data_IF_336761188676
#
_entry.id   IF_336761188676
#
_cell.length_a   1.000
_cell.length_b   1.000
_cell.length_c   1.000
_cell.angle_alpha   90.00
_cell.angle_beta   90.00
_cell.angle_gamma   90.00
#
_symmetry.space_group_name_H-M   'P 1'
#
loop_
_entity.id
_entity.type
_entity.pdbx_description
1 polymer ?
#
# COMPACT_ATOMS: atom_id res chain seq x y z
N UNK A 1 19.37 -55.13 17.30
CA UNK A 1 19.93 -54.14 17.60
C UNK A 1 19.98 -53.43 16.15
N UNK A 2 19.61 -52.28 15.97
CA UNK A 2 19.61 -50.96 14.93
C UNK A 2 18.93 -49.75 15.40
N UNK A 3 19.15 -49.63 16.02
CA UNK A 3 17.69 -48.12 16.48
C UNK A 3 18.32 -46.68 15.62
N UNK A 4 17.63 -46.29 15.00
CA UNK A 4 17.05 -44.76 14.97
C UNK A 4 18.09 -43.89 14.41
N UNK A 5 18.21 -43.07 13.34
CA UNK A 5 18.50 -42.04 12.97
C UNK A 5 16.61 -41.44 12.07
N UNK A 6 16.42 -40.76 13.10
CA UNK A 6 15.38 -39.50 11.83
C UNK A 6 14.93 -38.65 12.90
N UNK A 7 15.69 -37.56 13.22
CA UNK A 7 15.18 -36.52 13.89
C UNK A 7 15.97 -35.23 13.55
N UNK A 8 16.15 -34.64 12.78
CA UNK A 8 16.87 -33.39 12.59
C UNK A 8 16.83 -32.60 11.20
N UNK A 9 15.27 -32.36 10.47
CA UNK A 9 15.44 -31.80 9.33
C UNK A 9 14.54 -30.83 9.20
N UNK A 10 13.89 -30.27 10.15
CA UNK A 10 12.84 -29.58 10.43
C UNK A 10 12.30 -28.13 11.20
N UNK A 11 14.22 -27.93 11.75
CA UNK A 11 14.59 -26.76 12.38
C UNK A 11 15.35 -26.09 11.14
N UNK A 12 15.88 -26.18 10.35
CA UNK A 12 16.69 -25.27 9.06
C UNK A 12 15.54 -24.36 8.28
N UNK A 13 14.49 -24.22 8.25
CA UNK A 13 13.80 -23.83 7.22
C UNK A 13 12.96 -22.26 7.59
N UNK A 14 12.65 -22.63 8.71
CA UNK A 14 11.97 -21.80 9.69
C UNK A 14 13.15 -20.31 10.13
N UNK A 15 14.11 -21.05 10.48
CA UNK A 15 15.46 -19.49 10.47
C UNK A 15 15.96 -19.22 9.20
N UNK A 16 15.62 -19.59 8.33
CA UNK A 16 16.46 -18.92 7.00
C UNK A 16 15.80 -17.96 6.40
N UNK A 17 14.27 -17.86 6.68
CA UNK A 17 13.22 -17.46 6.55
C UNK A 17 13.39 -15.97 7.23
N UNK A 18 13.38 -16.25 8.49
CA UNK A 18 13.09 -14.66 9.54
C UNK A 18 14.95 -13.95 9.00
N UNK A 19 15.88 -14.25 9.00
CA UNK A 19 17.15 -13.72 8.61
C UNK A 19 17.39 -13.29 7.24
N UNK A 20 16.29 -13.23 6.17
CA UNK A 20 16.47 -13.39 4.85
C UNK A 20 15.50 -11.51 4.93
N UNK A 21 14.47 -11.75 5.76
CA UNK A 21 13.30 -10.34 5.37
C UNK A 21 14.46 -9.37 6.71
N UNK A 22 14.87 -9.82 7.77
CA UNK A 22 15.75 -9.17 8.72
C UNK A 22 16.62 -8.05 7.31
N UNK A 23 16.98 -8.96 6.58
CA UNK A 23 18.55 -8.35 5.81
C UNK A 23 18.19 -7.44 4.98
N UNK A 24 16.51 -7.60 4.20
CA UNK A 24 16.38 -6.50 3.30
C UNK A 24 15.34 -5.25 3.58
N UNK A 25 15.35 -5.63 4.74
CA UNK A 25 15.10 -4.20 5.65
C UNK A 25 16.23 -3.63 6.38
N UNK A 26 16.97 -4.17 6.83
CA UNK A 26 18.76 -3.56 6.76
C UNK A 26 18.97 -2.79 5.95
N UNK A 27 18.56 -3.13 4.73
CA UNK A 27 19.47 -2.65 3.27
C UNK A 27 19.27 -1.33 2.69
N UNK A 28 17.69 -1.25 2.87
CA UNK A 28 17.36 0.19 2.49
C UNK A 28 17.61 1.34 3.67
N UNK A 29 17.87 0.62 4.99
CA UNK A 29 18.10 1.38 6.12
C UNK A 29 19.40 2.25 6.47
N UNK A 30 19.63 3.23 6.15
CA UNK A 30 20.64 4.36 5.80
C UNK A 30 20.98 4.23 4.65
N UNK A 31 19.98 3.29 3.70
CA UNK A 31 20.68 4.45 1.98
C UNK A 31 20.20 5.78 2.06
N UNK A 32 20.22 5.81 0.58
CA UNK A 32 19.61 7.36 0.09
C UNK A 32 19.32 7.67 -0.96
N UNK A 33 17.52 8.27 -0.82
CA UNK A 33 17.14 8.35 -2.37
C UNK A 33 17.05 10.20 -2.39
N UNK A 34 17.34 10.75 -3.28
CA UNK A 34 17.28 12.01 -3.69
C UNK A 34 18.17 12.76 -3.03
N UNK A 35 19.95 11.96 -2.16
CA UNK A 35 20.88 12.78 -1.43
C UNK A 35 20.28 12.46 0.10
N UNK A 36 19.12 12.07 0.36
CA UNK A 36 18.32 12.18 1.85
C UNK A 36 18.55 10.35 2.28
N UNK A 37 18.88 10.84 3.86
CA UNK A 37 19.20 8.98 4.00
C UNK A 37 17.30 8.49 4.63
N UNK A 38 17.48 7.59 3.98
CA UNK A 38 16.16 6.63 4.48
C UNK A 38 16.36 6.05 6.18
N UNK A 39 15.49 6.12 6.55
CA UNK A 39 15.17 5.65 8.13
C UNK A 39 14.00 4.81 8.05
N UNK A 40 14.28 3.36 8.46
CA UNK A 40 13.41 2.45 8.31
C UNK A 40 12.56 2.19 9.75
N UNK A 41 11.46 2.74 10.43
CA UNK A 41 11.33 2.75 11.63
C UNK A 41 10.96 1.48 12.27
N UNK A 42 11.10 1.25 13.49
CA UNK A 42 10.58 -0.27 14.08
C UNK A 42 9.57 -0.75 14.21
N UNK A 43 8.42 -0.10 13.56
CA UNK A 43 7.19 -0.89 13.14
C UNK A 43 7.20 -1.37 11.93
N UNK A 44 8.10 -0.79 11.09
CA UNK A 44 8.31 -1.26 9.49
C UNK A 44 9.09 -2.55 9.93
N UNK A 45 9.55 -2.46 10.94
CA UNK A 45 10.37 -3.76 11.04
C UNK A 45 9.99 -5.54 10.92
N UNK A 46 9.73 -6.19 10.00
CA UNK A 46 8.80 -7.56 10.09
C UNK A 46 9.27 -8.20 10.81
N UNK A 47 8.49 -8.63 12.27
CA UNK A 47 8.69 -10.02 12.51
C UNK A 47 7.80 -10.81 12.92
N UNK A 48 8.19 -12.20 13.27
CA UNK A 48 6.85 -13.24 13.14
C UNK A 48 6.01 -13.14 13.80
N UNK A 49 5.23 -13.11 13.03
CA UNK A 49 3.63 -12.94 14.00
C UNK A 49 3.45 -12.15 14.50
N UNK A 50 3.65 -10.96 14.08
CA UNK A 50 3.77 -9.30 14.24
C UNK A 50 3.18 -8.56 12.88
N UNK A 51 1.92 -7.58 12.98
CA UNK A 51 1.72 -7.00 12.06
C UNK A 51 2.87 -6.07 12.27
N UNK A 52 3.08 -5.35 11.01
CA UNK A 52 3.81 -4.09 10.77
C UNK A 52 3.65 -3.35 10.25
N UNK A 53 4.38 -1.99 10.24
CA UNK A 53 3.93 -0.96 8.85
C UNK A 53 4.51 -1.24 7.74
N UNK A 54 4.62 -0.33 7.07
CA UNK A 54 5.57 -0.71 5.22
C UNK A 54 5.81 0.65 4.73
N UNK A 55 6.41 1.30 5.90
CA UNK A 55 7.28 2.59 5.34
C UNK A 55 8.11 2.93 5.90
N UNK A 56 8.98 3.95 5.11
CA UNK A 56 10.36 4.78 5.86
C UNK A 56 9.96 6.19 5.76
N UNK A 57 10.97 6.98 6.58
CA UNK A 57 10.98 8.61 6.41
C UNK A 57 12.49 8.73 5.55
N UNK A 58 12.01 9.73 4.96
CA UNK A 58 13.01 10.10 4.05
C UNK A 58 13.64 11.99 4.86
N UNK A 59 15.01 11.19 5.32
CA UNK A 59 15.57 12.65 6.54
C UNK A 59 15.95 13.55 5.36
N UNK A 60 14.89 14.07 4.83
CA UNK A 60 15.26 15.73 4.65
C UNK A 60 16.22 16.50 5.41
N UNK A 61 15.80 16.57 6.60
CA UNK A 61 16.32 17.50 7.71
C UNK A 61 15.45 17.60 8.59
N UNK A 62 15.45 18.96 9.57
CA UNK A 62 14.45 19.19 10.34
C UNK A 62 12.74 19.58 10.07
N UNK A 63 11.70 18.89 10.04
CA UNK A 63 10.46 19.07 10.07
C UNK A 63 10.30 20.65 9.81
N UNK A 64 9.65 20.86 8.40
CA UNK A 64 9.45 22.55 8.58
C UNK A 64 7.76 22.44 8.54
N UNK A 65 7.35 23.87 9.04
CA UNK A 65 5.79 23.83 9.36
C UNK A 65 5.36 24.72 8.23
N UNK A 66 6.39 24.98 7.55
CA UNK A 66 5.39 26.13 6.78
C UNK A 66 5.38 25.61 5.34
N UNK A 67 6.01 24.58 5.10
CA UNK A 67 5.67 23.98 3.52
C UNK A 67 6.16 22.67 4.07
N UNK A 68 5.74 21.43 2.67
CA UNK A 68 6.19 20.34 2.55
C UNK A 68 7.52 20.58 1.99
N UNK A 69 8.51 19.46 2.05
CA UNK A 69 9.85 19.12 1.69
C UNK A 69 9.57 19.31 -0.31
N UNK A 70 10.41 20.27 -0.45
CA UNK A 70 10.73 20.69 -2.06
C UNK A 70 10.83 19.70 -2.84
N UNK A 71 11.28 18.23 -2.50
CA UNK A 71 11.54 17.24 -3.58
C UNK A 71 10.42 16.14 -3.37
N UNK A 72 9.12 16.45 -2.21
CA UNK A 72 8.57 15.13 -2.07
C UNK A 72 7.40 15.59 -3.00
N UNK A 73 7.11 14.30 -3.36
CA UNK A 73 5.33 14.73 -4.38
C UNK A 73 4.17 15.10 -3.57
N UNK A 74 3.44 15.54 -4.74
CA UNK A 74 2.68 16.48 -4.27
C UNK A 74 1.24 15.81 -4.57
N UNK A 75 -0.45 15.84 -4.27
CA UNK A 75 -1.12 15.54 -4.97
C UNK A 75 -1.28 15.77 -6.31
N UNK A 76 -1.01 16.80 -6.57
CA UNK A 76 -1.29 17.29 -7.57
C UNK A 76 -0.24 16.79 -9.07
N UNK A 77 1.24 16.54 -8.44
CA UNK A 77 2.16 16.00 -9.25
C UNK A 77 2.12 14.76 -9.35
N UNK A 78 1.41 13.66 -8.51
CA UNK A 78 1.13 12.80 -8.75
C UNK A 78 0.22 12.29 -9.17
N UNK A 79 -1.29 12.99 -9.45
CA UNK A 79 -2.28 13.03 -10.11
C UNK A 79 -2.13 13.46 -11.44
N UNK A 80 -0.87 14.36 -12.28
CA UNK A 80 -0.50 14.74 -13.28
C UNK A 80 0.23 13.82 -13.93
N UNK A 81 0.96 12.59 -13.35
CA UNK A 81 1.88 11.93 -13.96
C UNK A 81 0.76 10.91 -14.32
N UNK A 82 0.25 10.56 -13.66
CA UNK A 82 -0.99 9.50 -13.81
C UNK A 82 -2.21 9.42 -14.34
N UNK A 83 -2.34 11.01 -15.27
CA UNK A 83 -3.20 11.75 -16.23
C UNK A 83 -4.69 11.25 -15.56
N UNK A 84 -4.75 11.01 -14.08
CA UNK A 84 -5.97 11.96 -13.32
C UNK A 84 -6.79 13.26 -12.87
N UNK A 85 -5.68 13.96 -13.67
CA UNK A 85 -5.80 15.38 -13.98
C UNK A 85 -5.41 16.05 -14.95
N UNK A 86 -5.58 16.90 -15.49
CA UNK A 86 -5.10 18.21 -16.48
C UNK A 86 -4.06 18.17 -16.48
N UNK A 87 -2.95 18.22 -16.69
CA UNK A 87 -1.47 18.29 -15.96
C UNK A 87 -0.75 19.54 -16.77
N UNK A 88 0.04 19.91 -16.13
CA UNK A 88 1.12 20.68 -16.54
C UNK A 88 2.13 19.96 -17.32
N UNK A 89 2.96 20.09 -18.39
CA UNK A 89 3.82 19.52 -19.50
C UNK A 89 4.93 19.20 -18.13
N UNK A 90 5.53 17.61 -18.13
CA UNK A 90 6.94 17.33 -17.58
C UNK A 90 6.34 16.78 -15.89
N UNK A 91 4.80 17.47 -15.40
CA UNK A 91 4.06 17.06 -14.31
C UNK A 91 5.45 17.82 -13.41
N UNK A 92 5.89 18.44 -13.13
CA UNK A 92 6.87 19.03 -12.19
C UNK A 92 6.45 19.19 -10.81
N UNK A 93 6.67 18.66 -9.85
CA UNK A 93 6.26 19.36 -8.17
C UNK A 93 6.26 20.45 -7.74
N UNK A 94 6.96 21.12 -8.27
CA UNK A 94 6.73 22.83 -7.67
C UNK A 94 5.41 23.49 -8.11
N UNK A 95 5.01 22.60 -9.33
CA UNK A 95 4.17 23.74 -10.52
C UNK A 95 2.79 23.09 -10.58
N UNK A 96 2.99 21.40 -10.06
CA UNK A 96 1.39 20.94 -10.57
C UNK A 96 0.98 21.27 -9.66
N UNK A 97 -0.65 21.86 -9.92
CA UNK A 97 -1.79 22.26 -9.18
C UNK A 97 -2.89 21.61 -9.15
N UNK A 98 -3.37 21.18 -10.14
CA UNK A 98 -4.54 20.38 -10.20
C UNK A 98 -4.82 19.40 -9.13
N UNK A 99 -5.19 18.99 -8.52
CA UNK A 99 -5.62 17.62 -7.84
C UNK A 99 -7.30 17.25 -8.30
N UNK A 100 -6.74 15.72 -7.70
CA UNK A 100 -8.50 14.86 -8.23
C UNK A 100 -9.32 15.74 -7.14
N UNK A 101 -10.50 15.41 -8.23
CA UNK A 101 -11.87 15.89 -7.46
C UNK A 101 -12.94 15.33 -7.29
N UNK A 102 -12.65 13.86 -7.37
CA UNK A 102 -13.73 12.92 -7.49
C UNK A 102 -14.12 11.96 -6.08
N UNK A 103 -14.49 11.23 -6.24
CA UNK A 103 -14.87 10.18 -5.01
C UNK A 103 -15.98 9.87 -4.59
N UNK A 104 -16.35 8.12 -4.49
CA UNK A 104 -17.86 7.77 -4.64
C UNK A 104 -17.85 6.67 -3.84
N UNK A 105 -18.68 6.58 -2.71
CA UNK A 105 -18.71 5.39 -1.70
C UNK A 105 -17.80 5.72 -0.58
N UNK A 106 -17.76 4.54 0.12
CA UNK A 106 -16.47 5.08 1.50
C UNK A 106 -15.03 4.32 1.23
N UNK A 107 -14.16 4.91 1.79
CA UNK A 107 -12.92 4.62 1.63
C UNK A 107 -13.00 4.88 3.49
N UNK A 108 -12.23 2.78 3.82
CA UNK A 108 -11.87 2.89 5.11
C UNK A 108 -10.55 2.56 5.36
N UNK A 109 -9.76 3.12 6.19
CA UNK A 109 -8.36 2.82 6.28
C UNK A 109 -8.44 2.19 7.90
N UNK A 110 -7.34 1.27 7.63
CA UNK A 110 -7.76 0.40 9.00
C UNK A 110 -5.78 0.62 9.76
N UNK A 111 -5.89 0.81 10.67
CA UNK A 111 -4.28 1.03 11.44
C UNK A 111 -4.83 0.92 13.01
N UNK A 112 -3.87 0.40 13.33
CA UNK A 112 -3.21 0.42 15.02
C UNK A 112 -3.02 1.46 15.62
N UNK A 113 -3.42 2.38 16.56
CA UNK A 113 -3.06 3.26 17.51
C UNK A 113 -4.37 4.37 17.46
N UNK A 114 -4.04 5.16 18.31
CA UNK A 114 -5.02 6.52 18.56
C UNK A 114 -4.01 7.40 17.55
N UNK A 115 -4.57 8.06 17.01
CA UNK A 115 -4.03 9.43 16.46
C UNK A 115 -4.69 10.88 16.71
N UNK A 116 -4.46 11.47 17.93
CA UNK A 116 -5.23 12.28 18.51
C UNK A 116 -5.45 13.53 17.34
N UNK A 117 -4.81 13.81 16.82
CA UNK A 117 -4.47 14.80 15.43
C UNK A 117 -5.08 14.62 14.39
N UNK A 118 -5.42 13.70 14.28
CA UNK A 118 -5.54 12.91 13.09
C UNK A 118 -6.39 14.26 11.80
N UNK A 119 -7.98 14.91 12.68
CA UNK A 119 -8.54 15.70 11.89
C UNK A 119 -8.11 17.05 11.43
N UNK A 120 -7.05 17.32 12.38
CA UNK A 120 -6.51 18.47 12.20
C UNK A 120 -5.62 18.62 11.64
N UNK A 121 -4.61 17.72 11.13
CA UNK A 121 -3.05 17.52 10.21
C UNK A 121 -3.96 17.13 8.58
N UNK A 122 -5.15 16.17 8.65
CA UNK A 122 -5.66 16.14 7.48
C UNK A 122 -6.30 17.37 7.19
N UNK A 123 -7.07 18.66 7.72
CA UNK A 123 -7.62 19.61 7.70
C UNK A 123 -5.63 20.75 7.10
N UNK A 124 -5.08 20.61 7.87
CA UNK A 124 -3.74 21.25 7.30
C UNK A 124 -2.90 20.98 6.04
N UNK A 125 -3.06 19.56 5.77
CA UNK A 125 -2.32 18.90 4.33
C UNK A 125 -3.64 19.28 3.47
N UNK A 126 -4.98 18.77 3.79
CA UNK A 126 -6.09 19.39 2.49
C UNK A 126 -6.08 20.88 2.24
N UNK A 127 -5.63 21.70 3.28
CA UNK A 127 -5.71 23.25 3.06
C UNK A 127 -4.28 23.62 2.26
N UNK A 128 -3.27 23.19 2.64
CA UNK A 128 -1.85 23.41 1.59
C UNK A 128 -2.28 22.98 0.10
N UNK A 129 -2.38 21.53 -0.32
CA UNK A 129 -2.78 21.61 -1.50
C UNK A 129 -4.03 21.79 -2.32
N UNK A 130 -5.22 22.66 -1.64
CA UNK A 130 -6.30 23.19 -2.06
C UNK A 130 -7.33 22.14 -2.17
N UNK A 131 -7.15 20.50 -1.45
CA UNK A 131 -8.18 19.65 -1.31
C UNK A 131 -9.38 19.95 -0.18
N UNK A 132 -10.53 20.05 -0.88
CA UNK A 132 -11.82 20.13 0.20
C UNK A 132 -11.53 19.48 1.46
N UNK A 133 -11.88 20.03 2.59
CA UNK A 133 -12.33 18.69 3.81
C UNK A 133 -13.13 18.19 3.34
N UNK A 134 -13.42 16.65 3.78
CA UNK A 134 -14.15 15.61 3.17
C UNK A 134 -14.87 15.52 4.56
N UNK A 135 -15.75 14.14 4.35
CA UNK A 135 -16.41 13.91 5.08
C UNK A 135 -15.62 12.83 6.14
N UNK A 136 -14.96 12.97 6.91
CA UNK A 136 -13.96 12.47 7.75
C UNK A 136 -14.35 11.77 9.13
N UNK A 137 -14.13 10.41 9.41
CA UNK A 137 -14.91 9.74 10.75
C UNK A 137 -13.68 8.52 11.51
N UNK A 138 -13.27 9.20 12.40
CA UNK A 138 -11.90 7.96 13.78
C UNK A 138 -13.56 7.22 14.32
N UNK A 139 -12.89 5.61 13.84
CA UNK A 139 -13.71 4.82 14.72
C UNK A 139 -13.05 3.78 15.19
N UNK A 140 -13.27 3.65 16.67
CA UNK A 140 -12.42 2.40 17.46
C UNK A 140 -13.08 1.26 17.12
N UNK A 141 -12.46 -0.11 16.66
CA UNK A 141 -12.76 -1.06 16.32
C UNK A 141 -13.14 -1.70 17.19
N UNK A 142 -13.00 -1.77 18.43
CA UNK A 142 -13.66 -2.39 19.86
C UNK A 142 -14.70 -1.50 20.45
N UNK A 143 -15.14 -0.44 20.02
CA UNK A 143 -15.62 0.51 20.71
C UNK A 143 -14.77 1.12 21.87
N UNK A 144 -13.93 1.04 21.77
CA UNK A 144 -12.94 1.96 22.61
C UNK A 144 -11.40 2.79 22.59
N UNK A 145 -11.24 3.39 22.33
CA UNK A 145 -9.77 4.53 22.02
C UNK A 145 -8.51 3.27 22.43
N UNK A 146 -7.92 3.19 21.54
CA UNK A 146 -6.58 2.25 21.44
C UNK A 146 -5.55 3.34 22.20
N UNK A 147 -4.14 2.91 22.87
CA UNK A 147 -3.61 3.69 23.04
C UNK A 147 -2.39 4.61 21.95
N UNK A 148 -1.99 5.39 21.89
CA UNK A 148 -0.85 5.97 20.84
C UNK A 148 0.13 4.81 20.89
N UNK A 149 0.02 4.35 19.60
CA UNK A 149 1.43 4.35 18.86
C UNK A 149 2.52 4.75 18.05
N UNK A 150 3.55 5.61 18.88
CA UNK A 150 3.73 6.68 17.62
C UNK A 150 4.60 6.97 16.52
N UNK A 151 4.78 5.31 16.12
CA UNK A 151 5.58 4.95 14.94
C UNK A 151 4.23 4.71 13.89
N UNK A 152 2.73 4.71 14.25
CA UNK A 152 2.11 4.27 13.68
C UNK A 152 0.86 5.93 13.42
N UNK A 153 0.96 6.59 14.12
CA UNK A 153 0.64 7.93 14.07
C UNK A 153 1.46 7.85 12.67
N UNK A 154 2.51 7.73 12.12
CA UNK A 154 2.76 8.40 10.80
C UNK A 154 2.24 7.55 9.71
N UNK A 155 1.57 6.01 9.53
CA UNK A 155 1.23 5.43 8.82
C UNK A 155 -0.30 6.04 8.72
N UNK A 156 -0.93 6.42 9.89
CA UNK A 156 -2.39 6.95 9.86
C UNK A 156 -2.53 7.90 9.13
N UNK A 157 -1.33 9.16 9.24
CA UNK A 157 -1.27 10.32 8.70
C UNK A 157 -1.39 10.16 6.90
N UNK A 158 -0.25 9.08 6.88
CA UNK A 158 0.63 9.01 5.19
C UNK A 158 -1.42 8.45 4.70
N UNK A 159 -1.56 7.37 5.44
CA UNK A 159 -2.72 6.88 4.96
C UNK A 159 -4.38 7.77 4.14
N UNK A 160 -4.83 8.37 5.44
CA UNK A 160 -6.07 9.12 5.39
C UNK A 160 -5.58 10.51 4.87
N UNK A 161 -4.79 10.87 4.70
CA UNK A 161 -4.14 12.15 3.69
C UNK A 161 -4.43 11.87 1.78
N UNK A 162 -3.42 10.60 1.67
CA UNK A 162 -3.29 10.32 0.04
C UNK A 162 -4.59 9.80 0.09
N UNK A 163 -5.07 8.27 0.76
CA UNK A 163 -6.23 8.46 0.38
C UNK A 163 -7.85 9.85 -0.19
N UNK A 164 -7.57 10.50 0.62
CA UNK A 164 -8.48 11.62 0.53
C UNK A 164 -8.05 12.33 -0.42
N UNK A 165 -6.81 12.80 -0.83
CA UNK A 165 -5.82 13.72 -1.44
C UNK A 165 -6.90 13.17 -3.22
N UNK A 166 -6.81 11.76 -3.33
CA UNK A 166 -6.71 11.12 -4.53
C UNK A 166 -8.97 10.51 -4.56
N UNK A 167 -9.67 11.01 -3.88
CA UNK A 167 -10.86 11.19 -3.63
C UNK A 167 -11.32 12.13 -2.73
N UNK A 168 -11.59 13.46 -2.76
CA UNK A 168 -11.76 14.34 -2.02
C UNK A 168 -13.67 14.15 -1.17
N UNK A 169 -14.11 13.93 -2.26
CA UNK A 169 -15.42 13.21 -2.06
C UNK A 169 -15.92 12.22 -1.99
N UNK A 170 -15.28 11.24 -1.35
CA UNK A 170 -15.46 10.44 -0.99
C UNK A 170 -15.61 10.27 0.78
N UNK A 171 -16.14 9.15 1.20
CA UNK A 171 -16.65 9.26 2.99
C UNK A 171 -15.72 8.98 3.38
N UNK A 172 -14.65 9.62 4.71
CA UNK A 172 -13.57 9.00 4.79
C UNK A 172 -13.54 8.38 6.39
N UNK A 173 -13.23 7.31 6.45
CA UNK A 173 -12.64 6.46 8.04
C UNK A 173 -11.48 5.79 8.58
N UNK A 174 -11.46 6.52 9.24
CA UNK A 174 -9.59 5.85 10.33
C UNK A 174 -10.77 4.69 11.08
N UNK A 175 -9.90 3.47 10.79
CA UNK A 175 -10.73 2.21 11.90
C UNK A 175 -9.56 1.68 12.78
N UNK A 176 -9.45 2.51 13.80
CA UNK A 176 -8.08 2.63 14.77
C UNK A 176 -8.54 1.03 15.54
N UNK A 177 -7.74 0.48 15.56
CA UNK A 177 -7.58 -1.16 16.53
C UNK A 177 -6.21 -1.46 18.06
N UNK A 178 -6.19 -1.83 18.94
CA UNK A 178 -5.42 -2.25 19.43
C UNK A 178 -4.59 -2.75 18.82
N UNK A 179 -2.94 -2.73 19.03
CA UNK A 179 -2.03 -3.36 19.02
C UNK A 179 -1.31 -4.82 19.22
N UNK A 180 -1.70 -5.84 19.13
CA UNK A 180 -0.54 -7.07 19.71
C UNK A 180 0.84 -6.39 19.93
N UNK A 181 1.02 -6.29 20.87
CA UNK A 181 2.40 -6.16 21.75
C UNK A 181 2.94 -7.03 22.03
N UNK A 182 2.14 -8.42 22.79
CA UNK A 182 2.79 -9.30 23.12
C UNK A 182 2.78 -10.62 22.64
N UNK A 183 3.66 -11.92 22.74
CA UNK A 183 3.76 -12.89 22.29
C UNK A 183 2.35 -13.95 22.66
N UNK A 184 1.11 -13.08 23.17
CA UNK A 184 0.14 -13.56 24.15
C UNK A 184 -1.16 -13.46 23.51
N UNK A 185 -1.12 -12.48 22.30
CA UNK A 185 -2.25 -12.61 21.59
C UNK A 185 -2.06 -13.90 21.00
N UNK A 186 -3.53 -14.53 21.34
CA UNK A 186 -4.42 -15.43 20.05
C UNK A 186 -4.34 -14.96 18.51
N UNK A 187 -4.95 -13.79 18.64
CA UNK A 187 -4.96 -13.02 17.26
C UNK A 187 -4.54 -11.59 17.64
N UNK A 188 -4.02 -10.93 16.24
CA UNK A 188 -3.99 -9.17 16.86
C UNK A 188 -5.58 -8.19 16.58
N UNK A 189 -5.59 -8.08 16.74
CA UNK A 189 -6.93 -6.79 17.21
C UNK A 189 -7.41 -6.21 15.88
N UNK A 190 -5.76 -5.99 15.41
CA UNK A 190 -6.01 -5.58 13.85
C UNK A 190 -7.08 -6.31 12.78
N UNK A 191 -6.84 -7.55 12.67
CA UNK A 191 -7.86 -8.28 11.88
C UNK A 191 -9.51 -8.07 12.07
N UNK A 192 -9.57 -7.70 13.30
CA UNK A 192 -11.09 -7.65 13.66
C UNK A 192 -11.57 -6.01 13.18
N UNK A 193 -10.59 -5.20 13.34
CA UNK A 193 -10.99 -3.90 13.01
C UNK A 193 -11.04 -3.98 11.27
N UNK A 194 -10.52 -4.93 10.36
CA UNK A 194 -10.49 -5.10 8.81
C UNK A 194 -12.08 -5.45 8.62
N UNK A 195 -12.50 -6.32 9.72
CA UNK A 195 -13.80 -6.57 9.27
C UNK A 195 -14.72 -5.25 9.46
N UNK A 196 -14.75 -4.87 11.01
CA UNK A 196 -15.19 -3.52 11.10
C UNK A 196 -15.44 -2.47 9.90
N UNK A 197 -14.28 -2.32 9.43
CA UNK A 197 -14.03 -1.69 8.11
C UNK A 197 -14.77 -1.72 7.05
N UNK A 198 -14.66 -3.30 6.89
CA UNK A 198 -15.82 -3.70 5.84
C UNK A 198 -16.72 -3.46 5.76
N UNK A 199 -17.56 -3.66 7.06
CA UNK A 199 -19.41 -3.24 7.64
C UNK A 199 -19.65 -1.80 7.42
N UNK A 200 -18.62 -1.29 8.38
CA UNK A 200 -19.20 0.26 8.02
C UNK A 200 -18.76 0.95 6.32
N UNK A 201 -18.14 0.41 5.63
CA UNK A 201 -17.78 0.76 4.00
C UNK A 201 -19.42 0.37 3.26
N UNK A 202 -19.48 -1.50 3.57
CA UNK A 202 -20.90 -1.32 3.09
C UNK A 202 -22.10 -0.86 3.55
N UNK A 203 -22.43 -0.39 4.75
CA UNK A 203 -23.40 0.47 5.31
C UNK A 203 -23.39 1.79 4.67
N UNK A 204 -22.79 2.17 4.27
CA UNK A 204 -21.80 3.73 3.73
C UNK A 204 -22.36 3.46 2.33
N UNK A 205 -22.97 2.57 1.41
CA UNK A 205 -23.04 2.06 0.26
C UNK A 205 -21.93 2.13 -0.70
N UNK A 206 -21.23 0.88 0.02
CA UNK A 206 -19.79 0.81 -0.90
C UNK A 206 -18.82 1.41 -0.88
N UNK A 207 -17.57 0.45 -1.33
CA UNK A 207 -16.35 1.55 -1.33
C UNK A 207 -15.35 0.53 -1.18
N UNK A 208 -14.22 0.82 -0.65
CA UNK A 208 -12.71 0.12 -0.36
C UNK A 208 -12.34 0.14 0.64
N UNK A 209 -11.55 -0.68 1.45
CA UNK A 209 -10.87 -0.71 2.25
C UNK A 209 -8.98 -0.73 2.24
N UNK A 210 -8.53 0.17 2.63
CA UNK A 210 -7.04 -0.11 2.61
C UNK A 210 -6.34 -0.32 3.71
N UNK A 211 -5.19 -1.16 3.72
CA UNK A 211 -4.29 -1.49 4.92
C UNK A 211 -2.94 -2.03 4.37
N UNK A 212 -2.54 -0.66 4.95
CA UNK A 212 -1.00 -0.50 4.92
C UNK A 212 0.11 -1.24 5.51
N UNK A 213 -0.24 -2.32 6.49
CA UNK A 213 0.03 -3.13 7.19
C UNK A 213 0.38 -4.67 6.59
N UNK A 214 1.02 -5.30 7.10
CA UNK A 214 1.16 -6.90 7.45
C UNK A 214 1.92 -7.46 8.07
N UNK A 215 1.89 -8.78 8.07
CA UNK A 215 2.76 -9.85 8.40
C UNK A 215 3.68 -10.92 7.28
N UNK A 216 4.43 -11.37 7.74
CA UNK A 216 5.16 -12.74 6.67
C UNK A 216 4.55 -13.29 6.89
N UNK A 217 4.04 -14.33 5.68
CA UNK A 217 3.53 -15.11 5.26
C UNK A 217 3.43 -16.70 6.60
N UNK A 218 2.48 -16.62 6.59
CA UNK A 218 2.46 -18.42 7.56
C UNK A 218 1.37 -19.41 7.09
N UNK A 219 1.32 -20.34 7.79
CA UNK A 219 0.80 -21.48 7.08
C UNK A 219 -0.70 -21.62 7.79
N UNK A 220 -1.50 -20.85 8.14
CA UNK A 220 -2.61 -20.43 8.75
C UNK A 220 -2.77 -19.09 8.54
N UNK A 221 -2.69 -18.44 7.96
CA UNK A 221 -2.79 -17.14 6.97
C UNK A 221 -4.19 -17.44 6.69
N UNK A 222 -4.53 -17.82 5.92
CA UNK A 222 -5.74 -18.77 5.18
C UNK A 222 -7.12 -18.21 6.20
N UNK A 223 -6.76 -18.56 6.93
CA UNK A 223 -7.71 -18.17 7.98
C UNK A 223 -8.61 -17.14 7.91
N UNK A 224 -7.61 -16.14 8.21
CA UNK A 224 -8.39 -14.56 7.97
C UNK A 224 -8.44 -14.12 6.47
N UNK A 225 -8.68 -14.66 5.70
CA UNK A 225 -8.78 -14.31 4.50
C UNK A 225 -10.48 -14.01 4.12
N UNK A 226 -11.47 -14.52 5.37
CA UNK A 226 -12.75 -14.35 5.54
C UNK A 226 -12.77 -12.97 5.83
N UNK A 227 -11.88 -11.67 6.96
CA UNK A 227 -12.28 -10.68 6.84
C UNK A 227 -12.37 -10.05 5.29
N UNK A 228 -11.75 -10.27 4.59
CA UNK A 228 -11.69 -9.26 3.29
C UNK A 228 -12.96 -9.68 2.23
N UNK A 229 -13.98 -10.25 2.77
CA UNK A 229 -14.92 -10.81 1.60
C UNK A 229 -16.11 -9.66 1.93
N UNK A 230 -16.87 -8.73 2.70
CA UNK A 230 -17.79 -8.03 2.63
C UNK A 230 -18.12 -7.72 1.38
N UNK A 231 -19.48 -8.07 1.27
CA UNK A 231 -20.22 -7.80 -0.12
C UNK A 231 -20.38 -6.06 -0.15
N UNK A 232 -19.86 -5.41 -1.86
CA UNK A 232 -19.83 -4.04 -1.80
C UNK A 232 -18.56 -3.46 -1.41
N UNK A 233 -17.49 -4.02 -1.02
CA UNK A 233 -16.09 -3.87 -0.85
C UNK A 233 -14.99 -4.47 -1.99
N UNK A 234 -14.31 -3.77 -1.90
CA UNK A 234 -13.11 -3.81 -2.26
C UNK A 234 -11.62 -3.64 -1.45
N UNK A 235 -10.90 -5.10 -1.17
CA UNK A 235 -9.84 -4.34 -0.13
C UNK A 235 -8.71 -4.46 -1.16
N UNK A 236 -7.86 -3.37 -0.76
CA UNK A 236 -6.54 -3.19 -0.74
C UNK A 236 -5.61 -3.74 -0.22
N UNK A 237 -4.10 -3.41 -0.19
CA UNK A 237 -3.40 -3.70 0.87
C UNK A 237 -1.93 -3.52 0.18
N UNK A 238 -0.63 -2.72 1.45
CA UNK A 238 0.46 -3.11 0.67
C UNK A 238 1.48 -4.39 0.72
N UNK A 239 1.76 -4.45 -0.47
CA UNK A 239 2.71 -5.72 -1.43
C UNK A 239 3.94 -5.67 -0.36
N UNK A 240 4.36 -5.13 0.58
CA UNK A 240 5.35 -5.26 1.77
C UNK A 240 6.48 -4.73 1.22
N UNK A 241 7.60 -4.14 2.16
CA UNK A 241 8.64 -3.21 1.69
C UNK A 241 9.94 -4.13 2.01
N UNK A 242 9.58 -5.41 1.80
CA UNK A 242 10.82 -6.36 1.99
C UNK A 242 11.72 -6.54 0.49
N UNK A 243 11.38 -6.22 -0.24
CA UNK A 243 12.11 -6.15 -1.70
C UNK A 243 11.62 -7.77 -2.48
N UNK A 244 11.78 -7.88 -3.93
CA UNK A 244 11.26 -8.90 -4.31
C UNK A 244 11.53 -10.58 -3.59
N UNK A 245 10.73 -11.35 -3.61
CA UNK A 245 10.85 -12.79 -3.29
C UNK A 245 10.01 -12.59 -1.64
N UNK A 246 9.58 -11.31 -1.18
CA UNK A 246 9.39 -11.13 0.11
C UNK A 246 7.84 -10.78 -0.26
N UNK A 247 6.97 -12.00 0.35
CA UNK A 247 5.71 -11.68 0.20
C UNK A 247 4.63 -11.42 1.88
N UNK A 248 3.63 -10.86 1.92
CA UNK A 248 2.82 -10.91 3.62
C UNK A 248 1.29 -10.88 3.24
N UNK A 249 0.98 -11.13 4.07
CA UNK A 249 -0.70 -11.02 4.23
C UNK A 249 -1.18 -10.17 5.07
N UNK A 250 -1.84 -8.97 4.81
CA UNK A 250 -2.84 -9.35 3.40
C UNK A 250 -2.46 -9.19 2.58
N UNK A 251 -1.65 -8.86 1.98
CA UNK A 251 -1.24 -8.72 0.44
C UNK A 251 -1.49 -9.78 -0.43
N UNK A 252 -0.91 -11.05 0.07
CA UNK A 252 -1.31 -12.30 -0.35
C UNK A 252 -2.51 -13.09 -0.54
N UNK A 253 -3.52 -12.54 0.07
CA UNK A 253 -4.86 -13.07 0.21
C UNK A 253 -5.34 -12.91 -1.08
N UNK A 254 -6.09 -14.06 -1.73
CA UNK A 254 -7.30 -13.35 -3.27
C UNK A 254 -8.07 -12.96 -3.31
N UNK A 255 -8.31 -12.50 -1.76
CA UNK A 255 -9.43 -11.39 -1.77
C UNK A 255 -8.98 -9.94 -1.46
N UNK A 256 -7.93 -9.84 -1.48
CA UNK A 256 -7.08 -8.61 -1.73
C UNK A 256 -6.23 -8.11 -2.97
N UNK A 257 -6.26 -6.75 -3.27
CA UNK A 257 -6.05 -6.12 -4.18
C UNK A 257 -4.24 -5.84 -3.99
N UNK A 258 -3.01 -6.19 -4.32
CA UNK A 258 -2.33 -6.15 -3.72
C UNK A 258 -1.50 -4.80 -4.23
N UNK A 259 -0.84 -3.76 -4.06
CA UNK A 259 -0.51 -2.57 -4.09
C UNK A 259 1.13 -2.88 -4.35
N UNK A 260 1.85 -3.01 -5.21
CA UNK A 260 3.31 -2.81 -5.65
C UNK A 260 3.54 -1.01 -5.41
N UNK A 261 5.22 -1.22 -5.43
CA UNK A 261 5.83 0.18 -5.45
C UNK A 261 6.76 0.49 -6.58
N UNK A 262 6.32 1.85 -7.03
CA UNK A 262 7.01 2.44 -8.23
C UNK A 262 7.72 3.39 -7.94
N UNK A 263 8.95 3.84 -8.51
CA UNK A 263 9.20 5.45 -8.24
C UNK A 263 9.52 6.11 -9.48
N UNK A 264 9.08 7.13 -9.26
CA UNK A 264 9.55 8.46 -10.06
C UNK A 264 10.68 8.96 -10.15
N UNK A 265 11.06 8.86 -11.36
CA UNK A 265 12.61 9.69 -11.53
C UNK A 265 12.43 11.25 -12.33
N UNK A 266 12.75 11.46 -11.33
CA UNK A 266 12.59 13.57 -11.71
C UNK A 266 13.98 14.00 -12.38
N UNK A 267 13.70 14.87 -13.14
CA UNK A 267 14.69 15.60 -13.48
C UNK A 267 15.01 16.55 -12.31
N UNK A 268 16.58 17.79 -12.96
CA UNK A 268 16.80 18.44 -11.58
C UNK A 268 15.56 19.32 -11.72
N UNK A 269 14.82 19.87 -13.00
CA UNK A 269 13.77 20.83 -12.15
C UNK A 269 12.63 20.53 -12.05
N UNK A 270 12.66 19.10 -11.50
CA UNK A 270 11.56 17.91 -10.97
C UNK A 270 10.30 17.53 -11.91
N UNK A 271 10.78 17.63 -12.94
CA UNK A 271 10.01 17.23 -14.11
C UNK A 271 10.24 15.64 -14.21
N UNK A 272 8.98 14.79 -14.37
CA UNK A 272 8.88 13.66 -14.91
C UNK A 272 9.80 12.88 -16.11
N UNK A 273 10.66 12.26 -15.64
CA UNK A 273 11.28 11.51 -16.73
C UNK A 273 10.45 9.93 -17.18
N UNK A 274 10.96 9.02 -16.29
CA UNK A 274 10.16 7.82 -16.20
C UNK A 274 9.52 7.28 -14.68
N UNK A 275 9.04 6.38 -14.99
CA UNK A 275 8.31 5.52 -13.97
C UNK A 275 9.11 3.99 -13.64
N UNK A 276 9.70 3.40 -12.46
CA UNK A 276 10.81 2.17 -12.47
C UNK A 276 10.63 1.65 -11.30
N UNK A 277 10.99 0.25 -11.39
CA UNK A 277 10.90 -0.68 -9.59
C UNK A 277 11.66 0.16 -8.80
N UNK A 278 11.70 0.14 -7.53
CA UNK A 278 12.57 0.18 -6.65
C UNK A 278 13.33 -0.23 -6.27
N UNK A 279 15.00 -1.08 -6.50
CA UNK A 279 15.48 -1.82 -5.75
C UNK A 279 15.78 -1.40 -4.40
N UNK A 280 15.11 -2.86 -3.52
CA UNK A 280 15.27 -2.92 -2.44
C UNK A 280 14.28 -2.47 -1.60
N UNK A 281 13.34 -1.76 -2.01
CA UNK A 281 11.96 -1.39 -2.01
C UNK A 281 10.79 -2.51 -1.72
N UNK A 282 9.56 -2.13 -3.09
CA UNK A 282 8.19 -2.51 -3.30
C UNK A 282 8.13 -3.98 -2.80
N UNK A 283 7.86 -4.86 -2.22
CA UNK A 283 7.86 -6.14 -1.76
C UNK A 283 6.91 -6.91 -3.11
N UNK A 284 7.57 -8.08 -3.40
CA UNK A 284 6.58 -9.06 -4.64
C UNK A 284 6.81 -9.94 -4.75
N UNK A 285 6.50 -11.30 -5.41
CA UNK A 285 6.81 -12.50 -5.08
C UNK A 285 5.41 -13.63 -5.48
N UNK A 286 5.62 -14.79 -5.08
CA UNK A 286 4.77 -15.50 -5.05
C UNK A 286 4.25 -16.33 -3.43
N UNK A 287 3.18 -16.50 -3.30
CA UNK A 287 3.14 -16.91 -2.33
C UNK A 287 3.53 -18.09 -1.90
N UNK A 288 3.64 -18.80 -0.61
CA UNK A 288 4.12 -19.69 0.06
C UNK A 288 2.74 -20.59 0.77
N UNK A 289 1.89 -20.21 0.77
CA UNK A 289 0.90 -20.61 1.08
C UNK A 289 -0.75 -20.15 0.45
N UNK A 290 -0.99 -19.34 -0.23
CA UNK A 290 -2.05 -19.17 -1.19
C UNK A 290 -2.13 -19.40 -2.13
N UNK A 291 -3.25 -20.47 -2.76
CA UNK A 291 -3.09 -21.04 -3.92
C UNK A 291 -3.52 -19.61 -4.86
N UNK A 292 -3.07 -19.96 -6.30
CA UNK A 292 -3.38 -18.79 -7.47
C UNK A 292 -4.87 -19.13 -7.79
N UNK A 293 -5.48 -18.11 -7.27
CA UNK A 293 -6.78 -17.61 -7.65
C UNK A 293 -7.06 -17.70 -9.09
N UNK A 294 -8.62 -18.26 -9.70
CA UNK A 294 -8.97 -18.04 -11.00
C UNK A 294 -8.54 -16.51 -11.93
N UNK A 295 -8.80 -15.84 -11.46
CA UNK A 295 -8.38 -14.51 -12.33
C UNK A 295 -6.65 -14.34 -12.50
N UNK A 296 -6.01 -14.76 -11.86
CA UNK A 296 -4.54 -15.34 -12.16
C UNK A 296 -3.96 -16.51 -13.39
N UNK A 297 -5.21 -16.85 -13.82
CA UNK A 297 -5.11 -18.61 -14.43
C UNK A 297 -4.39 -17.65 -16.07
N UNK A 298 -4.12 -16.16 -16.40
CA UNK A 298 -3.76 -15.40 -17.46
C UNK A 298 -2.29 -15.66 -17.31
N UNK A 299 -1.61 -15.66 -16.27
CA UNK A 299 -0.06 -15.89 -15.69
C UNK A 299 0.16 -16.32 -15.31
N UNK A 300 -0.39 -17.83 -15.12
CA UNK A 300 -0.29 -19.40 -14.43
C UNK A 300 0.92 -19.94 -14.94
N UNK A 301 1.72 -19.68 -16.28
CA UNK A 301 2.91 -19.54 -16.57
C UNK A 301 4.22 -19.54 -15.83
N UNK A 302 3.83 -18.01 -14.97
CA UNK A 302 4.56 -17.32 -14.63
C UNK A 302 4.87 -17.71 -12.75
N UNK A 303 3.13 -18.08 -12.48
CA UNK A 303 2.91 -17.88 -11.10
C UNK A 303 2.69 -19.36 -10.29
N UNK A 304 2.99 -20.09 -11.48
CA UNK A 304 2.39 -21.75 -11.29
C UNK A 304 0.85 -22.10 -10.69
N UNK A 305 1.16 -22.65 -9.28
CA UNK A 305 -0.09 -22.80 -8.56
C UNK A 305 -0.35 -22.05 -7.50
N UNK A 306 0.74 -21.33 -7.12
CA UNK A 306 -0.04 -20.26 -6.36
C UNK A 306 0.23 -18.54 -6.85
N UNK A 307 -0.07 -17.80 -5.98
CA UNK A 307 -0.95 -16.68 -5.82
C UNK A 307 0.34 -15.47 -6.45
N UNK A 308 0.46 -14.74 -7.19
CA UNK A 308 1.30 -13.85 -7.24
C UNK A 308 1.14 -12.47 -6.73
N UNK A 309 2.06 -11.50 -6.58
CA UNK A 309 1.72 -10.37 -5.92
C UNK A 309 3.20 -9.49 -6.12
N UNK A 310 2.76 -8.22 -6.84
CA UNK A 310 1.68 -7.46 -6.74
C UNK A 310 0.73 -7.65 -7.84
N UNK A 311 -0.67 -6.82 -7.80
CA UNK A 311 -1.63 -7.23 -9.01
C UNK A 311 -1.06 -5.74 -9.71
N UNK A 312 -1.46 -4.72 -8.75
CA UNK A 312 -1.20 -3.54 -9.24
C UNK A 312 0.33 -2.82 -8.93
N UNK A 313 0.77 -1.27 -9.09
CA UNK A 313 1.39 -0.65 -8.42
C UNK A 313 1.19 0.37 -8.50
N UNK A 314 1.67 1.74 -7.50
CA UNK A 314 1.30 3.14 -7.74
C UNK A 314 2.74 3.51 -7.18
N UNK A 315 2.99 4.52 -7.36
CA UNK A 315 4.43 5.32 -6.43
C UNK A 315 4.59 5.11 -5.07
N UNK A 316 6.04 4.55 -4.35
CA UNK A 316 6.16 4.47 -3.33
C UNK A 316 7.23 5.04 -2.60
N UNK A 317 7.41 6.03 -3.07
CA UNK A 317 8.72 7.36 -2.48
C UNK A 317 7.92 8.70 -2.85
N UNK A 318 8.88 9.19 -1.91
CA UNK A 318 9.13 10.42 -1.35
C UNK A 318 7.40 11.09 -1.34
N UNK A 319 6.25 10.73 -0.77
CA UNK A 319 5.14 11.19 -0.36
C UNK A 319 5.37 12.58 0.57
N UNK A 320 4.70 13.90 0.30
CA UNK A 320 4.58 14.93 1.34
C UNK A 320 3.25 14.47 2.25
N UNK A 321 3.92 14.46 3.53
CA UNK A 321 2.77 14.10 4.80
C UNK A 321 3.12 14.99 5.53
N UNK A 322 1.85 15.38 6.34
CA UNK A 322 1.85 16.54 7.90
C UNK A 322 1.03 15.60 8.96
N UNK A 323 2.25 15.39 10.14
CA UNK A 323 2.17 15.28 11.06
C UNK A 323 2.58 16.34 12.06
N UNK A 324 1.41 16.98 12.67
CA UNK A 324 2.40 18.43 13.80
C UNK A 324 3.31 18.71 12.85
N UNK A 325 3.82 18.65 11.57
CA UNK A 325 4.49 19.31 10.58
C UNK A 325 5.04 18.76 9.48
N UNK A 326 5.66 19.10 8.38
CA UNK A 326 5.42 18.45 6.99
C UNK A 326 7.08 17.30 7.25
N UNK A 327 6.51 16.58 6.53
CA UNK A 327 7.73 15.31 6.60
C UNK A 327 7.63 14.59 5.09
N UNK A 328 8.24 13.74 5.00
CA UNK A 328 8.53 13.08 3.95
C UNK A 328 8.89 11.25 3.80
N UNK A 329 7.75 10.87 3.36
CA UNK A 329 7.83 9.37 4.17
C UNK A 329 7.58 8.46 2.39
N UNK A 330 8.02 6.82 2.67
CA UNK A 330 7.54 6.71 1.23
C UNK A 330 7.50 4.81 1.81
N UNK A 331 6.93 3.90 0.83
CA UNK A 331 6.90 2.65 1.23
C UNK A 331 5.33 2.10 0.73
N UNK A 332 5.11 0.91 0.50
CA UNK A 332 4.26 0.31 -0.25
C UNK A 332 2.91 0.94 0.92
N UNK A 333 3.24 1.40 1.46
CA UNK A 333 1.69 1.69 2.49
C UNK A 333 1.55 3.29 2.17
N UNK A 334 2.32 4.03 1.15
CA UNK A 334 1.80 4.85 0.22
C UNK A 334 0.78 4.37 -0.76
N UNK A 335 1.22 3.73 -1.47
CA UNK A 335 0.87 3.23 -3.01
C UNK A 335 -0.49 2.53 -2.78
N UNK A 336 -1.06 1.89 -1.38
CA UNK A 336 -2.10 1.24 -1.28
C UNK A 336 -3.33 2.47 -0.95
N UNK A 337 -3.42 3.42 -0.28
CA UNK A 337 -4.23 4.10 0.24
C UNK A 337 -4.24 5.05 -1.18
N UNK A 338 -3.23 5.48 -1.80
CA UNK A 338 -3.45 6.28 -3.42
C UNK A 338 -4.36 5.11 -4.01
N UNK A 339 -4.12 3.86 -4.41
CA UNK A 339 -4.88 3.17 -5.65
C UNK A 339 -5.87 3.20 -4.82
N UNK A 340 -6.09 3.11 -3.77
CA UNK A 340 -7.85 2.51 -2.79
C UNK A 340 -8.45 4.40 -3.45
N UNK A 341 -7.81 5.43 -3.42
CA UNK A 341 -8.49 6.49 -3.66
C UNK A 341 -8.77 6.80 -4.72
N UNK A 342 -7.61 6.32 -6.07
CA UNK A 342 -7.88 6.20 -7.35
C UNK A 342 -9.11 5.45 -7.79
N UNK A 343 -9.39 4.51 -7.55
CA UNK A 343 -10.58 3.24 -7.40
C UNK A 343 -11.82 4.07 -7.31
N UNK A 344 -12.09 4.85 -5.94
CA UNK A 344 -13.18 4.99 -5.76
C UNK A 344 -12.93 6.86 -6.57
N UNK A 345 -12.33 7.57 -6.91
CA UNK A 345 -12.51 8.53 -7.58
C UNK A 345 -12.97 8.43 -9.16
N UNK A 346 -12.48 7.09 -9.58
CA UNK A 346 -13.01 6.66 -11.15
C UNK A 346 -14.59 6.32 -10.85
N UNK A 347 -15.20 6.26 -9.39
CA UNK A 347 -16.47 6.09 -9.25
C UNK A 347 -17.29 5.04 -10.24
N UNK A 348 -16.41 3.62 -10.26
CA UNK A 348 -16.84 2.24 -10.73
C UNK A 348 -16.52 1.48 -9.60
N UNK A 349 -16.99 1.31 -8.27
CA UNK A 349 -17.02 0.29 -7.79
C UNK A 349 -17.48 -0.77 -7.99
N UNK A 350 -16.60 -1.53 -7.39
CA UNK A 350 -16.88 -2.99 -7.71
C UNK A 350 -17.61 -3.59 -6.27
N UNK A 351 -18.06 -5.21 -6.81
CA UNK A 351 -19.23 -5.64 -5.94
C UNK A 351 -18.71 -6.49 -4.76
N UNK A 352 -17.20 -6.73 -4.80
CA UNK A 352 -15.75 -7.67 -4.16
C UNK A 352 -14.32 -7.35 -5.08
N UNK A 353 -13.16 -7.48 -4.23
CA UNK A 353 -11.78 -7.70 -4.80
C UNK A 353 -11.90 -8.85 -5.45
N UNK A 354 -12.88 -9.80 -5.79
CA UNK A 354 -12.27 -10.74 -6.89
C UNK A 354 -13.30 -10.21 -7.87
N UNK A 355 -13.94 -9.31 -8.03
CA UNK A 355 -14.77 -8.98 -9.28
C UNK A 355 -13.75 -7.93 -10.03
N UNK A 356 -13.13 -6.91 -8.90
CA UNK A 356 -12.33 -5.73 -9.21
C UNK A 356 -11.16 -6.74 -9.93
N UNK A 357 -10.23 -7.64 -9.37
CA UNK A 357 -8.77 -8.79 -9.77
C UNK A 357 -9.04 -9.06 -11.01
N UNK A 358 -10.63 -9.76 -10.97
CA UNK A 358 -10.96 -10.04 -12.08
C UNK A 358 -11.03 -9.12 -13.44
N UNK A 359 -11.06 -7.92 -13.12
CA UNK A 359 -11.22 -6.72 -14.30
C UNK A 359 -9.76 -6.40 -14.86
N UNK A 360 -9.38 -6.44 -13.49
CA UNK A 360 -7.73 -5.64 -13.82
C UNK A 360 -7.03 -6.94 -14.49
N UNK A 361 -7.34 -8.54 -14.74
CA UNK A 361 -6.31 -9.39 -15.61
C UNK A 361 -7.23 -9.60 -16.46
N UNK A 362 -8.32 -9.73 -17.18
CA UNK A 362 -8.65 -9.46 -18.12
C UNK A 362 -8.63 -8.63 -18.66
N UNK A 363 -8.36 -7.67 -18.39
CA UNK A 363 -7.65 -5.95 -18.88
C UNK A 363 -6.06 -6.28 -19.15
N UNK A 364 -5.63 -6.55 -18.73
CA UNK A 364 -4.26 -7.01 -18.67
C UNK A 364 -4.34 -8.03 -19.50
N UNK A 365 -4.97 -9.19 -20.15
CA UNK A 365 -4.75 -10.42 -20.92
C UNK A 365 -5.72 -9.77 -22.69
N UNK A 366 -5.83 -8.68 -22.47
CA UNK A 366 -6.04 -7.86 -23.76
C UNK A 366 -5.41 -6.57 -23.99
N UNK A 367 -3.99 -6.54 -24.71
CA UNK A 367 -2.86 -6.16 -25.07
C UNK A 367 -3.23 -4.18 -25.08
N UNK A 368 -4.54 -4.38 -26.22
CA UNK A 368 -4.22 -3.03 -26.09
C UNK A 368 -5.39 -2.48 -24.42
N UNK A 369 -6.06 -2.85 -24.46
CA UNK A 369 -6.70 -2.32 -22.96
C UNK A 369 -5.51 -2.11 -21.57
N UNK A 370 -4.08 -2.95 -21.76
CA UNK A 370 -3.02 -3.06 -21.21
C UNK A 370 -2.49 -2.17 -21.01
N UNK A 371 -1.92 -1.57 -22.80
CA UNK A 371 -1.21 -0.76 -22.60
C UNK A 371 -2.20 0.95 -22.26
N UNK A 372 -2.94 0.83 -22.71
CA UNK A 372 -4.25 2.26 -23.11
C UNK A 372 -4.29 2.35 -21.22
N UNK A 373 -4.29 1.49 -20.28
CA UNK A 373 -4.69 1.43 -19.00
C UNK A 373 -4.15 1.34 -17.95
N UNK A 374 -2.50 0.74 -18.33
CA UNK A 374 -1.58 0.60 -17.42
C UNK A 374 -0.32 1.45 -17.64
N UNK A 375 0.86 1.55 -17.72
CA UNK A 375 1.85 1.71 -17.18
C UNK A 375 3.11 0.50 -16.94
N UNK A 376 3.36 -0.40 -18.08
CA UNK A 376 4.38 -1.58 -17.74
C UNK A 376 5.78 -1.26 -17.52
N UNK A 377 5.91 -1.47 -16.09
CA UNK A 377 7.16 -1.09 -15.54
C UNK A 377 8.17 -2.19 -15.63
N UNK A 378 9.14 -1.63 -16.53
CA UNK A 378 10.44 -2.99 -17.24
C UNK A 378 11.70 -2.29 -16.85
N UNK A 379 12.10 -1.32 -15.46
CA UNK A 379 13.43 -1.08 -15.35
C UNK A 379 13.52 -1.11 -13.73
N UNK A 380 14.66 -1.07 -13.03
CA UNK A 380 14.66 -1.18 -12.00
C UNK A 380 15.22 -1.93 -11.32
N UNK A 381 14.89 -3.42 -11.87
CA UNK A 381 15.35 -4.87 -11.50
C UNK A 381 15.64 -5.89 -12.49
N UNK A 382 16.61 -6.30 -12.65
CA UNK A 382 16.68 -7.42 -13.73
C UNK A 382 15.45 -8.69 -13.92
N UNK A 383 14.39 -8.48 -13.10
CA UNK A 383 13.52 -9.31 -12.65
C UNK A 383 12.12 -8.51 -13.35
N UNK A 384 12.27 -6.68 -13.46
CA UNK A 384 10.82 -6.41 -14.07
C UNK A 384 10.88 -6.92 -15.40
N UNK A 385 10.03 -6.93 -15.84
CA UNK A 385 9.61 -7.85 -17.61
C UNK A 385 8.39 -7.10 -18.22
N UNK A 386 8.58 -7.43 -19.58
CA UNK A 386 7.37 -6.88 -20.17
C UNK A 386 5.96 -8.09 -19.67
N UNK A 387 5.11 -7.27 -19.65
CA UNK A 387 3.88 -7.77 -18.86
C UNK A 387 3.61 -7.91 -17.61
N UNK A 388 2.66 -8.81 -16.75
CA UNK A 388 3.24 -9.06 -15.28
C UNK A 388 4.43 -9.71 -14.65
N UNK A 389 4.75 -8.79 -14.06
CA UNK A 389 6.04 -9.35 -12.93
C UNK A 389 5.52 -9.57 -11.50
N UNK A 390 6.71 -9.95 -10.36
CA UNK A 390 6.60 -9.33 -9.40
C UNK A 390 7.08 -8.09 -8.76
N UNK A 391 7.57 -7.08 -10.11
CA UNK A 391 7.99 -5.35 -9.38
C UNK A 391 6.44 -4.90 -8.95
N UNK A 392 5.75 -5.14 -10.25
CA UNK A 392 4.76 -3.62 -10.38
C UNK A 392 3.54 -4.66 -10.68
N UNK A 393 3.27 -6.04 -10.76
CA UNK A 393 2.18 -6.66 -11.25
C UNK A 393 1.80 -6.51 -12.57
N UNK A 394 0.71 -5.89 -13.00
CA UNK A 394 0.02 -5.77 -14.48
C UNK A 394 0.78 -4.41 -15.14
N UNK A 395 1.36 -3.90 -13.39
CA UNK A 395 1.43 -2.13 -13.86
C UNK A 395 1.15 -1.36 -12.95
N UNK A 396 1.15 0.46 -13.04
CA UNK A 396 0.51 1.15 -12.48
C UNK A 396 -0.14 2.18 -13.35
N UNK A 397 -1.39 2.82 -12.43
CA UNK A 397 -2.46 3.45 -13.75
C UNK A 397 -1.94 4.72 -14.70
N UNK A 398 -2.55 4.54 -15.73
CA UNK A 398 -2.12 5.26 -16.39
C UNK A 398 -3.53 6.10 -17.21
N UNK A 399 -4.50 6.41 -16.39
CA UNK A 399 -5.49 7.26 -16.20
C UNK A 399 -6.68 6.35 -14.99
N UNK A 400 -7.83 6.77 -14.75
CA UNK A 400 -9.06 5.99 -14.00
C UNK A 400 -9.47 4.95 -14.59
N UNK A 401 -8.75 4.68 -16.10
CA UNK A 401 -8.89 3.58 -16.22
C UNK A 401 -8.08 2.42 -16.24
N UNK A 402 -6.81 2.69 -15.68
CA UNK A 402 -6.10 1.69 -14.59
C UNK A 402 -6.11 1.19 -13.35
N UNK A 403 -7.11 1.18 -13.48
CA UNK A 403 -7.62 0.82 -11.81
C UNK A 403 -8.23 -0.60 -11.48
#
# INVERSE_FOLDING_TARGET
MRVSLAASLFAGIALSLGASVSLCSAQINGSTINGHRIIVPDSSIPRPGRIHTNYFIVDSGARNNDAPPPDAETPASLACVYKLVKGTKGCPIATSKNVPTGGVGAIAIVDAGDYPTAKQDLHTFSSQFGIPDGDFQIVYADGHKPPVYSNWEVEEALDIEWAHAMAPKAKLFLVESKLCTSNKCNTDPTWQAVKVAGELVAKNGGGVVSMSFGDAEWAQERQFDHYMTTPGVVYFAASGDGGIGFTIHPGASPNVVAVGGTFFNRDSNGDFINEQYYTGGGGGGISLYEPRPSYQDVIKKIVGSKRGIPDVASDFCCAAIYLQGWGEVGGTSWSSPTFAGIVSAAGQLKKSSKDELTMIYKEYANKQQHKAYFNDITQGDSRCKVGWDVCAGVGSPKTYAGK
#
